data_IF_635452676390
#
_entry.id   IF_635452676390
#
_cell.length_a   1.000
_cell.length_b   1.000
_cell.length_c   1.000
_cell.angle_alpha   90.00
_cell.angle_beta   90.00
_cell.angle_gamma   90.00
#
_symmetry.space_group_name_H-M   'P 1'
#
loop_
_entity.id
_entity.type
_entity.pdbx_description
1 polymer ?
#
# COMPACT_ATOMS: atom_id res chain seq x y z
N UNK A 1 16.79 4.07 15.24
CA UNK A 1 16.54 3.58 13.90
C UNK A 1 15.30 4.45 13.64
N UNK A 2 15.59 5.17 12.47
CA UNK A 2 14.36 6.10 12.01
C UNK A 2 13.26 4.60 11.45
N UNK A 3 12.32 5.00 11.71
CA UNK A 3 11.10 4.01 11.20
C UNK A 3 11.00 3.90 9.73
N UNK A 4 10.54 2.91 9.49
CA UNK A 4 10.45 2.56 8.12
C UNK A 4 9.27 3.29 7.28
N UNK A 5 9.37 3.78 5.88
CA UNK A 5 7.92 4.04 4.90
C UNK A 5 7.85 2.89 4.32
N UNK A 6 6.26 2.66 4.20
CA UNK A 6 5.43 1.75 4.03
C UNK A 6 4.33 2.06 2.84
N UNK A 7 4.63 1.51 1.71
CA UNK A 7 3.81 1.31 0.76
C UNK A 7 2.72 -0.16 0.92
N UNK A 8 1.12 0.02 0.97
CA UNK A 8 0.37 -0.42 0.78
C UNK A 8 -0.01 -0.37 -0.38
N UNK A 9 -0.02 -1.70 -1.45
CA UNK A 9 -0.47 -1.79 -2.66
C UNK A 9 -1.85 -2.45 -2.84
N UNK A 10 -2.70 -1.57 -3.30
CA UNK A 10 -4.29 -2.64 -3.06
C UNK A 10 -4.70 -2.98 -4.68
N UNK A 11 -4.64 -3.96 -4.88
CA UNK A 11 -5.33 -3.65 -6.28
C UNK A 11 -6.49 -4.80 -6.93
N UNK A 12 -7.59 -4.73 -7.75
CA UNK A 12 -8.53 -5.78 -7.68
C UNK A 12 -8.17 -6.86 -8.89
N UNK A 13 -6.98 -6.91 -9.25
CA UNK A 13 -6.24 -7.36 -9.91
C UNK A 13 -5.35 -8.71 -10.09
N UNK A 14 -5.18 -9.73 -9.90
CA UNK A 14 -4.43 -11.27 -9.62
C UNK A 14 -2.54 -10.36 -9.46
N UNK A 15 -2.09 -9.11 -10.29
CA UNK A 15 -1.45 -9.10 -9.64
C UNK A 15 -0.44 -7.35 -9.89
N UNK A 16 0.19 -7.45 -8.70
CA UNK A 16 0.62 -5.73 -8.82
C UNK A 16 1.37 -5.46 -10.15
N UNK A 17 1.34 -4.28 -10.75
CA UNK A 17 2.20 -3.49 -12.15
C UNK A 17 3.19 -3.80 -11.37
N UNK A 18 4.71 -4.85 -12.06
CA UNK A 18 6.14 -4.33 -11.79
C UNK A 18 6.64 -3.21 -12.14
N UNK A 19 5.42 -2.28 -12.94
CA UNK A 19 5.86 -0.66 -12.99
C UNK A 19 5.30 0.04 -11.70
N UNK A 20 4.48 -0.12 -11.21
CA UNK A 20 3.83 0.54 -10.11
C UNK A 20 5.23 0.54 -8.90
N UNK A 21 5.68 -1.00 -8.98
CA UNK A 21 6.79 -1.58 -7.76
C UNK A 21 8.03 -0.85 -7.94
N UNK A 22 8.44 -1.15 -9.08
CA UNK A 22 9.62 -0.11 -9.26
C UNK A 22 9.45 1.53 -8.86
N UNK A 23 8.66 2.46 -9.52
CA UNK A 23 8.22 3.57 -9.02
C UNK A 23 7.94 3.80 -7.69
N UNK A 24 7.98 3.34 -7.13
CA UNK A 24 7.57 2.76 -5.20
C UNK A 24 8.94 2.43 -4.99
N UNK A 25 9.75 1.96 -5.14
CA UNK A 25 11.19 1.72 -4.72
C UNK A 25 12.00 2.92 -5.09
N UNK A 26 11.93 3.38 -6.19
CA UNK A 26 12.75 4.51 -6.92
C UNK A 26 12.03 5.77 -5.88
N UNK A 27 11.14 6.00 -5.44
CA UNK A 27 10.39 7.02 -4.79
C UNK A 27 10.80 6.85 -3.12
N UNK A 28 11.55 6.13 -2.99
CA UNK A 28 12.10 5.73 -1.77
C UNK A 28 11.57 5.15 -0.67
N UNK A 29 10.34 4.28 -1.14
CA UNK A 29 9.84 3.69 0.29
C UNK A 29 10.82 2.52 0.79
N UNK A 30 10.73 2.03 1.75
CA UNK A 30 11.43 0.88 2.36
C UNK A 30 10.75 -0.37 2.06
N UNK A 31 9.41 -0.53 2.27
CA UNK A 31 8.49 -1.95 1.98
C UNK A 31 7.51 -1.46 1.68
N UNK A 32 7.58 -2.80 0.70
CA UNK A 32 6.11 -2.41 -0.67
C UNK A 32 5.23 -3.56 -0.16
N UNK A 33 4.38 -3.58 0.11
CA UNK A 33 3.46 -4.78 0.89
C UNK A 33 2.09 -4.89 -0.80
N UNK A 34 1.93 -5.52 -1.79
CA UNK A 34 0.94 -5.70 -2.33
C UNK A 34 -0.43 -6.75 -1.54
N UNK A 35 -1.54 -6.24 -2.56
CA UNK A 35 -2.70 -7.04 -1.80
C UNK A 35 -3.58 -7.19 -3.56
N UNK A 36 -3.53 -8.69 -3.58
CA UNK A 36 -4.38 -8.47 -5.08
C UNK A 36 -5.69 -9.10 -5.07
N UNK A 37 -6.30 -9.28 -5.58
CA UNK A 37 -7.50 -9.42 -5.91
C UNK A 37 -8.69 -8.84 -4.60
N UNK A 38 -8.19 -7.60 -4.50
CA UNK A 38 -9.22 -6.99 -3.07
C UNK A 38 -10.64 -6.34 -3.73
N UNK A 39 -11.51 -7.13 -3.05
CA UNK A 39 -12.79 -6.45 -3.34
C UNK A 39 -13.15 -5.39 -2.68
N UNK A 40 -14.20 -4.70 -3.14
CA UNK A 40 -14.67 -3.14 -2.64
C UNK A 40 -15.33 -3.08 -1.40
N UNK A 41 -15.58 -4.17 -1.13
CA UNK A 41 -15.87 -4.26 0.45
C UNK A 41 -14.85 -4.45 1.71
N UNK A 42 -13.77 -4.80 1.01
CA UNK A 42 -12.36 -4.85 1.80
C UNK A 42 -11.58 -3.97 2.25
N UNK A 43 -11.84 -2.65 1.12
CA UNK A 43 -11.07 -1.64 1.21
C UNK A 43 -10.81 -1.20 2.96
N UNK A 44 -11.89 -0.66 2.84
CA UNK A 44 -12.35 -0.29 4.08
C UNK A 44 -11.57 -0.70 6.19
N UNK A 45 -11.21 -2.16 5.83
CA UNK A 45 -11.12 -2.64 6.60
C UNK A 45 -9.31 -3.08 6.45
N UNK A 46 -8.78 -2.87 5.57
CA UNK A 46 -7.60 -2.94 5.04
C UNK A 46 -6.60 -1.73 5.23
N UNK A 47 -7.30 -0.35 5.00
CA UNK A 47 -6.72 1.00 4.90
C UNK A 47 -7.19 1.34 6.96
N UNK A 48 -8.05 0.60 7.62
CA UNK A 48 -8.04 1.09 8.45
C UNK A 48 -7.39 0.58 10.06
N UNK A 49 -6.37 -1.07 9.35
CA UNK A 49 -5.81 -1.72 10.12
C UNK A 49 -4.29 -1.05 9.69
N UNK A 50 -4.34 -0.50 8.72
CA UNK A 50 -2.69 0.40 8.40
C UNK A 50 -2.77 1.37 8.84
N UNK A 51 -3.65 2.22 8.86
CA UNK A 51 -3.66 3.35 10.27
C UNK A 51 -3.39 3.25 11.61
N UNK A 52 -4.32 2.22 12.32
CA UNK A 52 -4.15 2.07 13.27
C UNK A 52 -3.34 0.99 14.15
N UNK A 53 -2.94 0.72 12.95
CA UNK A 53 -1.41 -0.32 13.76
C UNK A 53 -0.20 0.47 14.03
N UNK A 54 -0.25 1.85 13.85
CA UNK A 54 1.17 2.42 14.08
C UNK A 54 0.73 4.22 14.47
N UNK A 55 1.70 4.60 15.14
CA UNK A 55 1.75 5.48 16.41
C UNK A 55 1.41 6.89 14.96
N UNK A 56 0.53 8.21 15.57
CA UNK A 56 0.47 9.09 14.82
C UNK A 56 1.39 10.08 14.12
N UNK A 57 2.93 9.63 14.64
CA UNK A 57 4.07 10.45 13.99
C UNK A 57 4.47 9.18 13.45
N UNK A 58 4.18 8.11 13.07
CA UNK A 58 4.64 7.38 12.00
C UNK A 58 3.17 6.83 10.97
N UNK A 59 2.27 7.20 11.41
CA UNK A 59 1.11 6.99 9.92
C UNK A 59 1.36 7.99 9.38
N UNK A 60 2.06 9.16 8.93
CA UNK A 60 2.55 9.65 7.84
C UNK A 60 3.44 9.03 7.21
N UNK A 61 4.03 8.21 7.65
CA UNK A 61 5.19 7.67 6.68
C UNK A 61 4.23 5.88 6.54
N UNK A 62 3.48 6.09 6.40
CA UNK A 62 2.18 4.70 5.92
C UNK A 62 1.64 5.14 4.19
N UNK A 63 1.77 5.06 3.05
CA UNK A 63 1.04 5.24 2.06
C UNK A 63 0.16 4.20 1.26
N UNK A 64 -0.57 4.71 0.83
CA UNK A 64 -1.81 3.69 0.31
C UNK A 64 -1.59 3.85 -0.78
N UNK A 65 -1.57 2.91 -1.90
CA UNK A 65 -2.04 3.18 -3.24
C UNK A 65 -2.78 2.16 -3.72
N UNK A 66 -3.80 2.67 -4.35
CA UNK A 66 -4.83 1.90 -5.10
C UNK A 66 -4.49 1.81 -6.76
N UNK A 67 -4.39 0.66 -7.40
CA UNK A 67 -3.48 0.35 -8.66
C UNK A 67 -4.36 -0.69 -9.27
N UNK A 68 -4.19 -0.72 -10.71
CA UNK A 68 -4.40 -1.57 -11.61
C UNK A 68 -5.61 -0.85 -11.99
N UNK A 69 -6.19 -1.15 -13.07
CA UNK A 69 -7.15 -0.78 -13.97
C UNK A 69 -8.27 -1.49 -13.99
N UNK A 70 -9.64 -0.89 -14.11
CA UNK A 70 -10.53 -1.66 -14.45
C UNK A 70 -10.98 -1.61 -15.97
N UNK A 71 -10.83 -3.28 -15.97
CA UNK A 71 -11.09 -4.13 -17.26
C UNK A 71 -12.62 -4.53 -17.74
#
# INVERSE_FOLDING_TARGET
MSRKYILHMLTPQTHVSPFDVNMAVDAGFDLILPYTNVALNEIQGLVQDSIFSRSVNDAKRTGIFICGKDT
#
